data_IF_957580032244
#
_entry.id   IF_957580032244
#
_cell.length_a   1.000
_cell.length_b   1.000
_cell.length_c   1.000
_cell.angle_alpha   90.00
_cell.angle_beta   90.00
_cell.angle_gamma   90.00
#
_symmetry.space_group_name_H-M   'P 1'
#
loop_
_entity.id
_entity.type
_entity.pdbx_description
1 polymer ?
#
# COMPACT_ATOMS: atom_id res chain seq x y z
N UNK A 1 -23.92 -40.13 26.02
CA UNK A 1 -22.32 -40.15 25.91
C UNK A 1 -22.24 -39.52 26.90
N UNK A 2 -21.20 -39.86 27.97
CA UNK A 2 -20.62 -39.49 28.92
C UNK A 2 -19.67 -38.06 28.62
N UNK A 3 -19.97 -36.73 29.67
CA UNK A 3 -19.21 -35.65 28.67
C UNK A 3 -17.70 -35.98 28.76
N UNK A 4 -17.02 -36.70 29.47
CA UNK A 4 -15.74 -37.17 29.59
C UNK A 4 -15.02 -37.84 28.09
N UNK A 5 -15.75 -38.47 27.77
CA UNK A 5 -15.71 -39.00 26.05
C UNK A 5 -15.46 -37.74 25.53
N UNK A 6 -16.31 -37.07 24.84
CA UNK A 6 -16.33 -35.54 24.13
C UNK A 6 -15.42 -34.84 24.34
N UNK A 7 -14.83 -34.34 26.27
CA UNK A 7 -13.69 -33.60 26.01
C UNK A 7 -12.33 -34.23 25.42
N UNK A 8 -11.98 -36.03 25.29
CA UNK A 8 -11.06 -36.67 25.26
C UNK A 8 -11.10 -36.26 23.98
N UNK A 9 -11.74 -36.57 23.00
CA UNK A 9 -12.41 -36.70 21.81
C UNK A 9 -11.93 -34.81 20.59
N UNK A 10 -12.25 -33.99 21.87
CA UNK A 10 -12.06 -32.47 21.30
C UNK A 10 -10.60 -32.26 21.75
N UNK A 11 -10.02 -32.89 22.35
CA UNK A 11 -8.67 -32.61 23.02
C UNK A 11 -7.45 -33.34 21.99
N UNK A 12 -8.26 -34.47 21.74
CA UNK A 12 -7.40 -35.16 20.31
C UNK A 12 -7.41 -34.95 18.85
N UNK A 13 -8.22 -34.90 18.96
CA UNK A 13 -8.61 -33.54 17.17
C UNK A 13 -7.75 -32.29 17.43
N UNK A 14 -7.54 -31.53 18.29
CA UNK A 14 -7.04 -29.83 18.57
C UNK A 14 -5.51 -30.89 18.78
N UNK A 15 -4.80 -31.53 19.53
CA UNK A 15 -3.70 -32.15 19.10
C UNK A 15 -3.04 -32.45 17.76
N UNK A 16 -4.28 -33.42 17.11
CA UNK A 16 -3.67 -34.07 16.00
C UNK A 16 -4.29 -32.32 14.90
N UNK A 17 -4.53 -31.59 14.98
CA UNK A 17 -4.78 -30.44 14.02
C UNK A 17 -2.87 -29.21 14.49
N UNK A 18 -2.83 -29.53 16.01
CA UNK A 18 -1.38 -28.92 15.66
C UNK A 18 -0.39 -29.14 15.16
N UNK A 19 -0.37 -30.64 15.11
CA UNK A 19 0.57 -31.83 14.53
C UNK A 19 0.34 -31.35 13.37
N UNK A 20 -0.46 -31.14 12.33
CA UNK A 20 -0.61 -31.03 10.64
C UNK A 20 -0.17 -29.88 10.99
N UNK A 21 -0.32 -28.55 11.68
CA UNK A 21 0.42 -27.52 11.28
C UNK A 21 1.81 -27.40 11.55
N UNK A 22 2.41 -28.18 12.62
CA UNK A 22 3.44 -28.09 12.67
C UNK A 22 4.54 -28.83 11.38
N UNK A 23 4.05 -29.79 11.33
CA UNK A 23 4.81 -30.46 9.92
C UNK A 23 4.41 -29.89 8.83
N UNK A 24 3.23 -28.94 8.21
CA UNK A 24 3.33 -28.13 7.26
C UNK A 24 4.58 -26.85 7.62
N UNK A 25 4.60 -26.54 8.56
CA UNK A 25 5.85 -25.33 8.73
C UNK A 25 7.02 -25.97 8.16
N UNK A 26 7.21 -26.98 9.13
CA UNK A 26 8.47 -28.03 8.67
C UNK A 26 9.03 -28.22 7.80
N UNK A 27 7.93 -28.60 6.59
CA UNK A 27 7.83 -28.79 5.30
C UNK A 27 8.31 -27.16 4.47
N UNK A 28 7.73 -26.46 5.11
CA UNK A 28 7.63 -25.33 4.19
C UNK A 28 9.37 -24.54 4.39
N UNK A 29 9.28 -24.58 5.89
CA UNK A 29 10.92 -24.16 6.06
C UNK A 29 11.84 -24.88 5.05
N UNK A 30 12.01 -26.41 4.95
CA UNK A 30 13.15 -27.22 4.33
C UNK A 30 12.96 -27.28 3.20
N UNK A 31 11.63 -26.31 2.48
CA UNK A 31 11.63 -25.66 0.72
C UNK A 31 12.34 -24.38 0.51
N UNK A 32 11.97 -23.12 1.64
CA UNK A 32 12.67 -22.47 1.33
C UNK A 32 14.27 -22.82 1.51
N UNK A 33 15.04 -23.21 2.36
CA UNK A 33 15.96 -23.79 3.05
C UNK A 33 16.53 -24.23 1.89
N UNK A 34 16.16 -25.38 0.77
CA UNK A 34 16.63 -25.48 -0.34
C UNK A 34 16.55 -24.34 -1.39
N UNK A 35 15.64 -23.79 -1.36
CA UNK A 35 15.85 -22.56 -2.91
C UNK A 35 16.61 -21.56 -1.96
N UNK A 36 16.69 -21.65 -1.07
CA UNK A 36 17.79 -20.12 -0.61
C UNK A 36 19.44 -20.37 -0.83
N UNK A 37 19.57 -21.82 -1.15
CA UNK A 37 20.84 -23.02 -1.13
C UNK A 37 21.14 -23.07 -2.65
N UNK A 38 19.96 -22.83 -3.67
CA UNK A 38 20.19 -23.24 -5.32
C UNK A 38 20.16 -21.30 -5.72
N UNK A 39 19.40 -20.85 -5.08
CA UNK A 39 19.97 -19.24 -5.18
C UNK A 39 21.23 -18.56 -5.07
N UNK A 40 21.57 -19.15 -3.77
CA UNK A 40 22.93 -18.73 -3.60
C UNK A 40 24.19 -19.16 -4.64
N UNK A 41 23.99 -21.05 -4.71
CA UNK A 41 24.95 -21.19 -5.65
C UNK A 41 24.63 -20.90 -7.21
N UNK A 42 23.11 -20.04 -7.75
CA UNK A 42 23.35 -19.43 -8.84
C UNK A 42 24.21 -18.08 -8.97
N UNK A 43 23.63 -17.23 -7.37
CA UNK A 43 24.39 -16.49 -7.38
C UNK A 43 25.90 -15.93 -7.80
N UNK A 44 26.41 -17.08 -7.15
CA UNK A 44 28.09 -17.52 -7.49
C UNK A 44 28.71 -17.49 -8.42
N UNK A 45 27.76 -18.44 -9.45
CA UNK A 45 27.97 -18.57 -10.94
C UNK A 45 27.73 -17.65 -11.71
N UNK A 46 26.83 -16.62 -11.60
CA UNK A 46 26.82 -15.34 -12.24
C UNK A 46 27.30 -14.26 -11.92
N UNK A 47 28.09 -14.37 -10.45
CA UNK A 47 29.25 -13.57 -9.93
C UNK A 47 30.71 -13.94 -11.03
N UNK A 48 30.81 -14.94 -10.34
CA UNK A 48 32.36 -15.76 -11.51
C UNK A 48 32.53 -15.59 -13.03
N UNK A 49 31.16 -15.88 -13.30
CA UNK A 49 31.21 -15.49 -14.89
C UNK A 49 31.07 -14.15 -15.24
N UNK A 50 30.55 -13.58 -14.48
CA UNK A 50 29.97 -11.48 -15.01
C UNK A 50 31.61 -10.98 -14.48
N UNK A 51 32.71 -11.83 -13.89
CA UNK A 51 34.29 -11.26 -13.52
C UNK A 51 34.91 -11.67 -14.44
N UNK A 52 34.71 -12.79 -15.72
CA UNK A 52 35.55 -12.72 -16.41
C UNK A 52 35.43 -12.29 -17.52
N UNK A 53 33.86 -11.62 -17.79
CA UNK A 53 33.59 -11.19 -19.12
C UNK A 53 33.59 -9.34 -19.06
N UNK A 54 33.59 -8.93 -17.41
CA UNK A 54 33.77 -7.67 -16.90
C UNK A 54 35.80 -7.19 -17.29
N UNK A 55 36.52 -8.38 -17.56
CA UNK A 55 38.32 -7.54 -17.70
C UNK A 55 37.95 -7.73 -19.08
N UNK A 56 37.53 -8.24 -20.20
CA UNK A 56 37.07 -8.10 -21.57
C UNK A 56 37.21 -7.35 -22.68
N UNK A 57 36.55 -6.07 -21.94
CA UNK A 57 35.69 -5.15 -22.86
C UNK A 57 35.85 -3.75 -22.14
N UNK A 58 37.29 -3.14 -22.18
CA UNK A 58 36.97 -1.75 -21.58
C UNK A 58 36.66 -0.89 -22.66
N UNK A 59 35.22 -0.84 -22.87
CA UNK A 59 34.66 0.08 -23.65
C UNK A 59 33.87 1.51 -22.47
N UNK A 60 34.15 2.83 -22.65
CA UNK A 60 33.67 3.68 -21.84
C UNK A 60 32.03 3.78 -22.03
N UNK A 61 31.08 3.40 -20.06
CA UNK A 61 30.19 3.42 -20.50
C UNK A 61 29.88 5.31 -19.71
N UNK A 62 29.93 6.05 -21.06
CA UNK A 62 29.28 7.21 -21.25
C UNK A 62 28.29 6.90 -21.24
N UNK A 63 27.17 7.48 -20.77
CA UNK A 63 25.40 7.94 -20.59
C UNK A 63 24.54 6.56 -20.76
N UNK A 64 24.21 6.48 -20.14
CA UNK A 64 22.81 6.15 -19.29
C UNK A 64 22.67 6.27 -18.21
N UNK A 65 23.03 7.24 -17.16
CA UNK A 65 22.75 7.39 -15.89
C UNK A 65 20.81 7.94 -16.24
N UNK A 66 20.04 7.57 -15.99
CA UNK A 66 19.19 8.04 -16.35
C UNK A 66 19.76 8.99 -14.51
N UNK A 67 19.10 10.18 -14.57
CA UNK A 67 19.51 10.78 -13.09
C UNK A 67 18.39 10.47 -12.60
N UNK A 68 18.23 9.86 -11.38
CA UNK A 68 17.56 9.90 -10.40
C UNK A 68 17.15 11.28 -9.64
N UNK A 69 16.28 11.76 -10.22
CA UNK A 69 16.17 13.12 -9.91
C UNK A 69 15.67 12.72 -8.20
N UNK A 70 16.89 13.51 -7.58
CA UNK A 70 16.74 13.33 -6.30
C UNK A 70 15.14 13.85 -5.64
N UNK A 71 14.48 13.02 -5.21
CA UNK A 71 13.59 13.70 -4.09
C UNK A 71 13.31 15.00 -2.89
N UNK A 72 13.39 16.09 -4.04
CA UNK A 72 13.33 17.53 -3.06
C UNK A 72 12.24 17.66 -2.48
N UNK A 73 12.07 16.70 -1.10
CA UNK A 73 11.03 16.72 -0.06
C UNK A 73 11.21 18.28 0.77
N UNK A 74 9.91 19.13 0.79
CA UNK A 74 10.29 20.66 1.84
C UNK A 74 9.99 19.73 2.99
N UNK A 75 10.59 20.09 4.08
CA UNK A 75 10.10 20.07 5.82
C UNK A 75 8.50 19.66 5.73
N UNK A 76 7.99 18.57 6.48
CA UNK A 76 6.90 18.70 6.85
C UNK A 76 6.13 19.44 7.41
N UNK A 77 4.84 19.87 7.06
CA UNK A 77 3.74 21.06 8.14
C UNK A 77 3.73 20.61 9.43
N UNK A 78 2.93 21.25 9.93
CA UNK A 78 2.31 20.96 11.00
C UNK A 78 0.73 20.35 11.09
N UNK A 79 0.82 18.64 11.59
CA UNK A 79 -0.38 18.11 11.28
C UNK A 79 -1.22 18.90 11.95
N UNK A 80 -2.57 18.41 11.16
CA UNK A 80 -3.44 18.93 11.95
C UNK A 80 -4.11 18.39 13.18
N UNK A 81 -5.14 19.11 14.04
CA UNK A 81 -5.95 18.33 15.07
C UNK A 81 -6.70 17.75 14.45
N UNK A 82 -6.83 16.53 15.48
CA UNK A 82 -7.30 15.49 14.92
C UNK A 82 -9.35 15.31 15.23
N UNK A 83 -9.86 16.12 15.35
CA UNK A 83 -11.39 16.80 15.85
C UNK A 83 -11.84 17.07 14.46
N UNK A 84 -11.79 16.41 13.14
CA UNK A 84 -12.99 16.17 12.32
C UNK A 84 -13.21 15.33 12.15
N UNK A 85 -15.00 15.33 12.24
CA UNK A 85 -15.94 13.80 11.90
C UNK A 85 -16.81 14.38 11.30
N UNK A 86 -17.71 13.26 10.11
CA UNK A 86 -18.72 13.54 9.29
C UNK A 86 -19.30 12.54 9.81
N UNK A 87 -20.25 12.33 11.04
CA UNK A 87 -21.12 10.98 11.59
C UNK A 87 -22.18 11.21 10.58
N UNK A 88 -23.06 12.39 10.33
CA UNK A 88 -23.84 12.06 8.74
C UNK A 88 -23.70 11.68 7.20
N UNK A 89 -22.72 11.05 7.16
CA UNK A 89 -21.64 11.06 5.86
C UNK A 89 -21.43 12.28 5.36
N UNK A 90 -21.07 12.01 3.69
CA UNK A 90 -20.89 12.90 2.84
C UNK A 90 -21.91 13.79 2.29
N UNK A 91 -21.51 15.03 2.42
CA UNK A 91 -22.90 15.92 1.78
C UNK A 91 -22.65 15.90 -0.07
N UNK A 92 -23.70 16.26 -0.31
CA UNK A 92 -23.79 16.01 -2.18
C UNK A 92 -23.03 17.11 -2.41
N UNK A 93 -22.14 16.66 -3.23
CA UNK A 93 -21.22 17.90 -3.83
C UNK A 93 -22.04 18.29 -5.31
N UNK A 94 -21.81 19.97 -5.77
CA UNK A 94 -22.40 20.73 -6.42
C UNK A 94 -22.29 19.72 -8.25
N UNK A 95 -21.11 19.14 -8.06
CA UNK A 95 -21.04 18.21 -9.16
C UNK A 95 -20.11 17.47 -8.88
N UNK A 96 -19.81 16.12 -9.67
CA UNK A 96 -19.03 14.82 -9.33
C UNK A 96 -17.70 15.15 -10.28
N UNK A 97 -17.14 15.21 -9.41
CA UNK A 97 -15.43 15.50 -9.68
C UNK A 97 -14.74 14.23 -10.73
N UNK A 98 -13.88 14.64 -11.72
CA UNK A 98 -13.00 13.39 -12.23
C UNK A 98 -11.73 13.40 -11.87
N UNK A 99 -11.34 14.54 -11.30
CA UNK A 99 -9.70 14.48 -10.53
C UNK A 99 -10.03 14.99 -9.32
N UNK A 100 -8.67 14.16 -8.65
CA UNK A 100 -8.26 14.64 -7.06
C UNK A 100 -6.92 14.84 -7.35
N UNK A 101 -6.41 16.02 -6.77
CA UNK A 101 -4.96 16.63 -6.93
C UNK A 101 -4.24 16.88 -5.24
N UNK A 102 -3.27 15.58 -5.04
CA UNK A 102 -2.80 15.95 -3.54
C UNK A 102 -1.66 16.61 -3.84
N UNK A 103 -1.44 18.03 -3.45
CA UNK A 103 -0.09 18.92 -2.81
C UNK A 103 0.30 18.27 -1.84
N UNK A 104 1.37 17.56 -1.95
CA UNK A 104 2.47 16.92 -0.49
C UNK A 104 3.34 17.99 -0.78
N UNK A 105 4.35 17.12 0.12
CA UNK A 105 5.53 18.02 0.35
C UNK A 105 6.68 17.33 -0.18
N UNK A 106 6.62 16.39 -0.97
CA UNK A 106 7.46 15.78 -2.35
C UNK A 106 6.78 15.90 -3.85
N UNK A 107 5.58 16.78 -3.73
CA UNK A 107 5.47 17.39 -5.12
C UNK A 107 4.27 16.96 -4.75
N UNK A 108 3.18 17.04 -6.31
CA UNK A 108 1.79 16.87 -6.48
C UNK A 108 1.76 15.42 -7.53
N UNK A 109 0.22 14.88 -6.82
CA UNK A 109 -0.18 13.70 -7.21
C UNK A 109 -1.50 13.76 -7.40
N UNK A 110 -1.64 13.51 -9.17
CA UNK A 110 -2.81 13.61 -9.42
C UNK A 110 -2.91 12.71 -10.29
N UNK A 111 -4.86 12.50 -9.54
CA UNK A 111 -5.74 11.24 -9.25
C UNK A 111 -6.90 11.10 -10.31
N UNK A 112 -7.20 10.60 -11.74
CA UNK A 112 -8.70 10.57 -12.34
C UNK A 112 -9.38 9.79 -11.50
N UNK A 113 -10.30 9.89 -11.43
CA UNK A 113 -11.53 9.55 -10.40
C UNK A 113 -12.60 8.63 -11.46
N UNK A 114 -12.60 7.19 -10.80
CA UNK A 114 -13.27 6.17 -11.91
C UNK A 114 -14.73 5.92 -11.02
N UNK A 115 -15.66 6.52 -11.88
CA UNK A 115 -16.92 6.63 -11.95
C UNK A 115 -17.87 5.04 -11.78
N UNK A 116 -17.00 3.90 -11.75
CA UNK A 116 -17.53 2.81 -10.99
C UNK A 116 -17.48 3.03 -9.91
N UNK A 117 -16.69 3.52 -8.78
CA UNK A 117 -16.68 3.46 -7.72
C UNK A 117 -17.25 4.91 -7.24
N UNK A 118 -18.85 4.87 -7.37
CA UNK A 118 -19.31 6.17 -7.07
C UNK A 118 -19.69 6.87 -5.39
N UNK A 119 -19.89 6.01 -5.03
CA UNK A 119 -20.16 6.22 -3.58
C UNK A 119 -18.93 6.63 -2.67
N UNK A 120 -17.93 5.78 -3.28
CA UNK A 120 -16.33 6.21 -2.88
C UNK A 120 -15.93 7.51 -3.12
N UNK A 121 -15.99 7.72 -4.72
CA UNK A 121 -15.60 8.76 -5.30
C UNK A 121 -16.37 9.91 -4.33
N UNK A 122 -17.70 10.29 -4.35
CA UNK A 122 -18.63 11.17 -3.78
C UNK A 122 -17.95 11.26 -2.39
N UNK A 123 -18.00 10.22 -1.51
CA UNK A 123 -17.35 10.43 -0.39
C UNK A 123 -15.39 10.68 -0.33
N UNK A 124 -14.94 10.57 -1.27
CA UNK A 124 -13.27 10.59 -0.83
C UNK A 124 -13.16 12.37 -1.49
N UNK A 125 -14.07 12.92 -2.50
CA UNK A 125 -14.23 14.12 -3.12
C UNK A 125 -14.60 15.32 -1.86
N UNK A 126 -15.75 14.96 -0.97
CA UNK A 126 -16.43 15.60 -0.30
C UNK A 126 -15.30 15.66 0.88
N UNK A 127 -14.09 14.74 1.09
CA UNK A 127 -13.41 14.71 2.31
C UNK A 127 -12.33 15.75 1.81
N UNK A 128 -12.01 15.60 0.92
CA UNK A 128 -11.11 16.71 -0.01
C UNK A 128 -11.41 18.12 -0.15
N UNK A 129 -12.88 18.03 -0.52
CA UNK A 129 -13.54 19.87 -0.77
C UNK A 129 -13.63 20.41 0.61
N UNK A 130 -13.68 19.76 1.59
CA UNK A 130 -14.31 19.45 2.91
C UNK A 130 -12.87 19.76 3.57
N UNK A 131 -11.22 19.87 2.97
CA UNK A 131 -9.94 19.89 3.76
C UNK A 131 -9.59 18.78 4.91
N UNK A 132 -10.52 17.78 4.64
CA UNK A 132 -9.61 16.91 5.62
C UNK A 132 -8.75 16.60 5.67
N UNK A 133 -8.28 15.99 4.38
CA UNK A 133 -7.19 15.60 3.83
C UNK A 133 -5.63 16.34 4.22
N UNK A 134 -6.26 17.47 4.60
CA UNK A 134 -5.46 18.89 4.25
C UNK A 134 -4.33 18.70 5.70
N UNK A 135 -3.03 18.58 5.93
CA UNK A 135 -2.25 18.50 6.48
C UNK A 135 -2.02 17.11 8.06
N UNK A 136 -2.26 16.33 6.81
CA UNK A 136 -1.74 14.59 7.43
C UNK A 136 -0.66 13.69 6.30
N UNK A 137 -0.52 12.90 7.19
CA UNK A 137 0.54 12.23 6.86
C UNK A 137 0.13 11.06 6.10
N UNK A 138 1.07 10.38 5.06
CA UNK A 138 0.65 8.67 4.51
C UNK A 138 1.74 8.16 5.39
N UNK A 139 1.07 7.40 6.57
CA UNK A 139 1.64 6.94 7.74
C UNK A 139 2.25 5.34 7.14
N UNK A 140 1.89 4.85 6.34
CA UNK A 140 2.64 3.39 6.06
C UNK A 140 2.86 3.07 4.68
N UNK A 141 3.71 2.42 4.82
CA UNK A 141 4.72 2.16 3.58
C UNK A 141 5.12 0.80 3.18
N UNK A 142 4.64 -0.34 2.30
CA UNK A 142 5.20 -1.48 2.35
C UNK A 142 6.17 -1.77 0.77
N UNK A 143 7.00 -2.26 1.28
CA UNK A 143 8.29 -2.33 0.42
C UNK A 143 8.17 -4.21 0.28
N UNK A 144 7.65 -5.14 0.46
CA UNK A 144 7.63 -6.29 0.47
C UNK A 144 7.18 -6.99 0.47
N UNK A 145 6.30 -7.75 -0.72
CA UNK A 145 4.82 -8.62 -0.42
C UNK A 145 3.88 -7.93 -1.80
N UNK A 146 3.41 -6.50 -0.96
CA UNK A 146 2.79 -6.12 -1.56
C UNK A 146 3.67 -4.39 -1.75
N UNK A 147 3.23 -3.67 -2.54
CA UNK A 147 3.70 -2.33 -2.48
C UNK A 147 2.74 -1.04 -2.44
N UNK A 148 2.98 -0.55 -1.32
CA UNK A 148 1.73 0.63 -1.82
C UNK A 148 2.24 1.71 -0.23
N UNK A 149 1.90 2.91 -0.55
CA UNK A 149 1.99 4.13 0.35
C UNK A 149 0.80 4.27 0.88
N UNK A 150 0.22 4.05 2.14
CA UNK A 150 -0.88 4.73 2.64
C UNK A 150 -1.40 6.19 3.08
N UNK A 151 -2.24 6.01 2.99
CA UNK A 151 -2.49 7.67 3.26
C UNK A 151 -4.23 7.99 3.92
N UNK A 152 -4.80 8.93 3.96
CA UNK A 152 -5.69 9.53 4.79
C UNK A 152 -5.91 9.15 6.06
N UNK A 153 -5.47 8.83 6.92
CA UNK A 153 -5.85 8.90 8.30
C UNK A 153 -5.03 10.47 8.91
N UNK A 154 -6.23 10.76 9.17
CA UNK A 154 -6.03 12.26 10.05
C UNK A 154 -5.25 12.31 11.13
N UNK A 155 -5.38 11.28 11.72
CA UNK A 155 -4.06 10.68 13.25
C UNK A 155 -2.74 10.03 13.07
N UNK A 156 -2.86 9.23 11.79
CA UNK A 156 -1.14 8.97 11.46
C UNK A 156 -1.18 8.06 12.31
N UNK A 157 -1.90 6.93 12.71
CA UNK A 157 -1.59 5.68 13.08
C UNK A 157 -1.91 4.88 13.17
N UNK A 158 -3.17 4.90 12.04
CA UNK A 158 -3.75 4.00 10.94
C UNK A 158 -5.21 3.43 11.66
N UNK A 159 -5.62 4.32 12.86
CA UNK A 159 -6.93 4.18 13.11
C UNK A 159 -7.80 4.83 12.99
N UNK A 160 -7.62 6.36 12.39
CA UNK A 160 -8.13 7.40 12.16
C UNK A 160 -9.48 7.09 11.01
N UNK A 161 -10.20 8.07 10.99
CA UNK A 161 -11.31 8.01 9.83
C UNK A 161 -11.94 8.96 10.18
N UNK A 162 -13.14 9.25 9.43
CA UNK A 162 -14.30 10.20 9.33
C UNK A 162 -15.47 10.42 9.45
N UNK A 163 -15.50 9.07 10.70
CA UNK A 163 -16.90 9.12 11.27
C UNK A 163 -17.96 7.81 10.67
N UNK A 164 -18.04 7.85 9.66
CA UNK A 164 -18.55 6.92 8.89
C UNK A 164 -18.15 5.97 7.68
N UNK A 165 -18.92 4.95 7.05
CA UNK A 165 -18.04 4.14 6.32
C UNK A 165 -19.02 4.43 4.72
N UNK A 166 -18.37 3.82 3.84
CA UNK A 166 -18.79 3.60 2.70
C UNK A 166 -18.83 2.04 2.09
N UNK A 167 -20.07 2.00 1.21
CA UNK A 167 -20.01 0.44 0.72
C UNK A 167 -18.76 -0.10 0.08
N UNK A 168 -18.39 -1.18 -0.18
CA UNK A 168 -17.58 -1.85 -1.03
C UNK A 168 -18.01 -1.73 -2.62
N UNK A 169 -17.49 -1.27 -3.51
CA UNK A 169 -17.38 -0.60 -4.50
C UNK A 169 -16.11 -0.88 -5.59
N UNK A 170 -16.83 -1.79 -7.08
CA UNK A 170 -15.56 -1.50 -8.14
C UNK A 170 -14.66 -2.52 -7.62
N UNK A 171 -14.72 -3.70 -7.11
CA UNK A 171 -13.59 -5.10 -6.78
C UNK A 171 -13.13 -5.39 -7.52
N UNK A 172 -11.77 -5.36 -7.67
CA UNK A 172 -11.13 -6.20 -8.73
C UNK A 172 -11.34 -7.84 -8.41
N UNK A 173 -11.32 -8.66 -9.55
CA UNK A 173 -11.64 -10.00 -9.67
C UNK A 173 -10.15 -10.52 -8.77
N UNK A 174 -9.75 -11.84 -7.96
CA UNK A 174 -9.12 -12.14 -7.61
C UNK A 174 -7.88 -12.54 -8.93
N UNK A 175 -6.21 -12.42 -8.47
CA UNK A 175 -5.19 -12.33 -9.38
C UNK A 175 -4.42 -12.38 -9.37
N UNK A 176 -3.12 -12.58 -10.14
CA UNK A 176 -1.89 -11.84 -10.22
C UNK A 176 -2.18 -10.39 -10.97
N UNK A 177 -1.74 -9.45 -10.02
CA UNK A 177 -1.46 -8.25 -10.14
C UNK A 177 -2.40 -7.28 -10.43
N UNK A 178 -3.32 -7.88 -9.60
CA UNK A 178 -5.11 -7.62 -9.58
C UNK A 178 -4.81 -5.78 -9.40
N UNK A 179 -4.50 -5.22 -8.84
CA UNK A 179 -3.59 -3.55 -8.72
C UNK A 179 -3.09 -3.36 -9.08
N UNK A 180 -2.60 -2.80 -10.39
CA UNK A 180 -1.54 -2.49 -11.11
C UNK A 180 -1.10 -1.53 -10.69
N UNK A 181 0.10 -0.81 -10.99
CA UNK A 181 0.84 0.34 -10.07
C UNK A 181 -0.18 1.76 -11.05
N UNK A 182 0.21 2.80 -10.14
CA UNK A 182 -0.85 3.67 -10.05
C UNK A 182 -2.40 3.47 -9.83
N UNK A 183 -2.92 2.78 -9.20
CA UNK A 183 -3.67 2.08 -8.88
C UNK A 183 -4.05 2.67 -7.44
N UNK A 184 -5.49 3.16 -7.43
CA UNK A 184 -5.89 4.36 -5.94
C UNK A 184 -7.02 3.05 -5.28
N UNK A 185 -6.76 2.66 -4.32
CA UNK A 185 -7.82 1.79 -3.59
C UNK A 185 -8.16 2.26 -2.23
N UNK A 186 -9.01 2.00 -1.77
CA UNK A 186 -9.57 1.81 -0.35
C UNK A 186 -9.01 0.88 0.85
N UNK A 187 -8.39 1.00 1.90
CA UNK A 187 -8.22 0.64 3.04
C UNK A 187 -9.03 0.51 3.53
N UNK A 188 -9.50 -0.72 4.22
CA UNK A 188 -10.47 -1.15 4.98
C UNK A 188 -10.01 -2.09 6.37
N UNK A 189 -11.28 -2.45 7.26
CA UNK A 189 -10.90 -3.60 7.97
C UNK A 189 -11.91 -4.73 7.93
N UNK A 190 -12.37 -5.18 6.77
CA UNK A 190 -13.29 -6.08 6.48
C UNK A 190 -14.18 -4.92 5.19
N UNK A 191 -15.37 -6.22 5.08
CA UNK A 191 -16.33 -5.73 4.16
C UNK A 191 -17.09 -4.56 4.69
N UNK A 192 -17.29 -3.64 4.02
CA UNK A 192 -17.76 -2.49 4.22
C UNK A 192 -17.44 -1.38 5.30
N UNK A 193 -15.99 -1.58 5.79
CA UNK A 193 -15.45 -0.61 7.03
C UNK A 193 -14.97 0.59 5.97
N UNK A 194 -14.87 0.42 4.78
CA UNK A 194 -13.68 1.76 4.06
C UNK A 194 -14.26 2.95 4.68
N UNK A 195 -13.44 3.64 4.94
CA UNK A 195 -13.46 5.49 5.71
C UNK A 195 -13.01 6.37 5.05
N UNK A 196 -11.92 6.85 5.35
CA UNK A 196 -11.02 7.87 4.46
C UNK A 196 -9.55 7.38 4.14
N UNK A 197 -9.45 6.24 4.63
CA UNK A 197 -8.13 5.72 4.07
C UNK A 197 -7.72 4.96 3.47
N UNK A 198 -6.80 5.32 1.90
CA UNK A 198 -6.43 4.96 1.05
C UNK A 198 -4.97 4.07 0.92
N UNK A 199 -5.04 3.92 -0.11
CA UNK A 199 -3.30 3.24 -0.52
C UNK A 199 -3.44 3.73 -2.04
N UNK A 200 -1.58 4.52 -2.75
CA UNK A 200 -1.55 4.57 -3.77
C UNK A 200 -0.59 2.93 -4.15
N UNK A 201 -1.01 2.61 -5.02
CA UNK A 201 -0.16 1.08 -5.42
C UNK A 201 1.00 1.40 -6.72
N UNK A 202 2.47 1.82 -6.31
CA UNK A 202 3.50 2.15 -6.60
C UNK A 202 4.07 1.18 -7.64
N UNK A 203 4.02 0.09 -7.45
CA UNK A 203 4.63 -1.29 -8.22
C UNK A 203 3.13 -2.10 -8.09
N UNK A 204 3.12 -2.90 -9.09
CA UNK A 204 2.24 -4.14 -9.20
C UNK A 204 2.38 -5.14 -8.00
N UNK A 205 0.58 -4.96 -7.77
CA UNK A 205 0.65 -5.54 -6.15
C UNK A 205 -0.93 -6.66 -6.66
N UNK A 206 -0.41 -8.08 -5.85
CA UNK A 206 -1.40 -8.55 -5.66
C UNK A 206 -1.82 -8.95 -4.21
N UNK A 207 -3.28 -8.82 -4.20
CA UNK A 207 -4.10 -8.28 -2.91
C UNK A 207 -5.68 -9.61 -3.03
N UNK A 208 -6.21 -9.67 -1.88
CA UNK A 208 -7.50 -10.17 -1.92
C UNK A 208 -8.42 -8.85 -2.90
N UNK A 209 -9.13 -9.20 -3.39
CA UNK A 209 -10.31 -8.53 -4.37
C UNK A 209 -11.00 -7.49 -3.51
N UNK A 210 -11.11 -7.14 -2.37
CA UNK A 210 -11.57 -6.84 -1.22
C UNK A 210 -11.80 -5.34 -1.18
N UNK A 211 -10.86 -4.48 -2.40
CA UNK A 211 -10.49 -3.31 -1.79
C UNK A 211 -10.92 -2.39 -2.64
N UNK A 212 -11.74 -1.51 -2.69
CA UNK A 212 -12.59 -1.13 -3.92
C UNK A 212 -11.46 -0.23 -4.30
N UNK A 213 -11.39 -0.26 -5.71
CA UNK A 213 -10.83 0.82 -6.95
C UNK A 213 -11.33 2.51 -6.87
N UNK A 214 -10.81 3.17 -6.40
CA UNK A 214 -11.92 4.28 -7.19
C UNK A 214 -11.00 5.57 -7.60
N UNK A 215 -9.60 4.96 -7.91
CA UNK A 215 -8.86 6.44 -8.81
C UNK A 215 -7.68 5.58 -9.62
N UNK A 216 -6.98 6.35 -10.37
CA UNK A 216 -5.69 5.98 -11.03
C UNK A 216 -4.54 7.12 -11.25
N UNK A 217 -3.50 7.21 -10.47
CA UNK A 217 -2.64 8.05 -10.57
C UNK A 217 -2.48 8.47 -11.89
N UNK A 218 -2.43 9.71 -12.59
CA UNK A 218 -1.68 10.29 -13.39
C UNK A 218 -1.10 11.39 -14.06
N UNK A 219 -0.29 11.47 -12.69
CA UNK A 219 0.76 12.33 -12.34
C UNK A 219 1.36 12.10 -11.26
N UNK A 220 2.63 12.23 -10.94
CA UNK A 220 3.10 12.07 -9.42
C UNK A 220 3.37 10.19 -9.35
N UNK A 221 3.36 9.26 -9.79
CA UNK A 221 3.77 8.15 -9.16
C UNK A 221 5.28 7.99 -9.40
N UNK A 222 5.96 9.03 -10.15
CA UNK A 222 7.52 8.87 -9.45
C UNK A 222 7.84 9.10 -8.54
N UNK A 223 7.13 10.34 -7.78
CA UNK A 223 6.92 10.57 -6.37
C UNK A 223 7.28 9.60 -5.21
N UNK A 224 5.99 8.45 -5.29
CA UNK A 224 5.56 7.61 -4.69
C UNK A 224 6.94 6.59 -4.90
N UNK A 225 7.10 6.41 -6.04
CA UNK A 225 8.09 5.50 -6.48
C UNK A 225 9.72 5.72 -5.54
N UNK A 226 9.98 7.30 -5.88
CA UNK A 226 11.27 7.58 -5.29
C UNK A 226 11.19 7.28 -3.81
N UNK A 227 9.75 8.02 -2.95
CA UNK A 227 9.67 7.84 -1.60
C UNK A 227 9.78 6.43 -1.23
N UNK A 228 9.44 5.22 -2.37
CA UNK A 228 9.48 4.10 -1.93
C UNK A 228 11.06 3.24 -1.99
N UNK A 229 11.64 4.01 -2.77
CA UNK A 229 13.14 3.68 -3.10
C UNK A 229 13.82 3.98 -1.66
N UNK A 230 13.17 4.80 -0.66
CA UNK A 230 14.23 5.45 0.24
C UNK A 230 13.91 4.45 1.34
N UNK A 231 12.67 3.60 1.40
CA UNK A 231 12.44 2.69 2.23
C UNK A 231 11.91 3.15 3.62
N UNK A 232 11.52 2.60 4.20
CA UNK A 232 10.89 2.30 5.41
C UNK A 232 11.79 2.57 6.55
N UNK A 233 11.64 3.49 7.63
CA UNK A 233 12.06 3.79 9.19
C UNK A 233 12.61 2.59 9.77
N UNK A 234 13.61 2.41 9.86
CA UNK A 234 14.72 1.00 10.76
C UNK A 234 14.66 -0.10 9.49
N UNK A 235 14.72 0.40 8.36
CA UNK A 235 15.10 -0.70 7.23
C UNK A 235 14.24 -2.06 7.17
N UNK A 236 12.99 -1.39 7.69
CA UNK A 236 11.95 -2.61 7.85
C UNK A 236 11.08 -2.62 6.71
N UNK A 237 10.00 -3.55 6.04
CA UNK A 237 9.59 -3.90 5.33
C UNK A 237 8.08 -3.73 4.59
N UNK A 238 7.62 -3.00 6.50
CA UNK A 238 6.58 -2.61 6.61
C UNK A 238 6.34 -1.51 7.51
N UNK A 239 5.52 0.04 7.60
CA UNK A 239 5.85 0.69 8.40
C UNK A 239 5.76 2.13 8.08
N UNK A 240 6.29 3.18 8.84
CA UNK A 240 6.45 4.98 8.42
C UNK A 240 7.59 4.55 7.38
N UNK A 241 6.98 5.47 6.54
CA UNK A 241 8.36 6.09 5.57
C UNK A 241 9.01 6.52 6.28
N UNK A 242 10.67 6.27 5.48
CA UNK A 242 11.44 7.30 5.76
C UNK A 242 11.68 8.39 5.42
N UNK A 243 10.99 8.37 3.96
CA UNK A 243 11.12 9.74 3.55
C UNK A 243 9.35 10.32 4.18
N UNK A 244 9.35 11.02 4.86
CA UNK A 244 7.90 11.11 5.09
C UNK A 244 7.20 12.03 4.28
N UNK A 245 5.84 11.07 3.77
CA UNK A 245 5.34 12.07 2.82
C UNK A 245 3.55 13.05 3.81
N UNK A 246 3.59 13.71 3.19
CA UNK A 246 2.68 15.27 3.88
C UNK A 246 2.19 15.40 2.65
N UNK A 247 0.74 15.56 3.10
CA UNK A 247 -0.46 15.84 1.99
C UNK A 247 -1.01 17.23 2.79
N UNK A 248 -0.19 18.91 2.19
CA UNK A 248 -0.50 19.73 2.54
C UNK A 248 -1.91 20.38 2.21
N UNK A 249 -2.27 19.90 0.74
CA UNK A 249 -3.98 20.20 0.66
C UNK A 249 -3.79 18.92 -0.68
N UNK A 250 -5.60 18.91 -0.43
CA UNK A 250 -6.37 18.34 -1.44
C UNK A 250 -7.55 19.13 -2.20
N UNK A 251 -7.21 18.83 -3.24
CA UNK A 251 -8.42 19.32 -3.98
C UNK A 251 -8.84 18.74 -5.51
N UNK A 252 -10.43 18.74 -5.54
CA UNK A 252 -10.91 18.02 -6.23
C UNK A 252 -11.72 19.08 -7.72
N UNK A 253 -11.54 18.84 -8.71
CA UNK A 253 -12.07 19.16 -9.80
C UNK A 253 -12.42 18.41 -11.21
#
# INVERSE_FOLDING_TARGET
MSTQKRERDLARAKYERQQAKRSERAQHAKRNQRITAIVVVVALVVAGVGFAVFNATKSDPASLASEAVALDCSPIGTPRANDISYPDGPEPLESTPTTLTLDTNCGEIVIALDANAQKTVESEAFLADSGFYNNTSCHRLTTEGIFVLQCGDPQGDGTGGPGYSVPDENLPADGEANYPAGTIAMANAGPGTSGSQFFIVYADTTLPGDYSIWGKVTSGLDIVQEVASVGVKGGLADGVPAQPVFINSATVS
#
